data_IF_329979071774
#
_entry.id   IF_329979071774
#
_cell.length_a   1.000
_cell.length_b   1.000
_cell.length_c   1.000
_cell.angle_alpha   90.00
_cell.angle_beta   90.00
_cell.angle_gamma   90.00
#
_symmetry.space_group_name_H-M   'P 1'
#
loop_
_entity.id
_entity.type
_entity.pdbx_description
1 polymer ?
#
# COMPACT_ATOMS: atom_id res chain seq x y z
N UNK A 1 -91.52 5.43 -7.86
CA UNK A 1 -91.13 4.14 -8.28
C UNK A 1 -90.25 3.61 -7.28
N UNK A 2 -90.39 2.22 -7.54
CA UNK A 2 -89.40 1.58 -7.37
C UNK A 2 -88.04 1.10 -7.58
N UNK A 3 -87.21 1.33 -6.79
CA UNK A 3 -85.70 1.23 -7.53
C UNK A 3 -84.71 0.34 -6.67
N UNK A 4 -83.29 0.02 -7.33
CA UNK A 4 -82.28 -0.55 -6.07
C UNK A 4 -81.35 0.47 -6.21
N UNK A 5 -80.61 0.20 -4.86
CA UNK A 5 -79.04 1.19 -4.52
C UNK A 5 -78.63 0.69 -5.69
N UNK A 6 -76.96 1.64 -5.84
CA UNK A 6 -76.64 1.38 -7.10
C UNK A 6 -75.06 0.64 -6.63
N UNK A 7 -74.88 -0.08 -5.56
CA UNK A 7 -73.34 -0.58 -5.41
C UNK A 7 -73.94 -1.86 -4.88
N UNK A 8 -75.04 -2.18 -3.53
CA UNK A 8 -75.57 -3.00 -3.22
C UNK A 8 -76.38 -4.09 -3.63
N UNK A 9 -77.67 -3.37 -5.00
CA UNK A 9 -78.74 -3.37 -5.50
C UNK A 9 -79.62 -3.68 -4.48
N UNK A 10 -79.97 -3.17 -3.19
CA UNK A 10 -81.25 -3.20 -2.20
C UNK A 10 -82.08 -2.44 -2.83
N UNK A 11 -83.34 -3.10 -2.70
CA UNK A 11 -84.82 -2.87 -2.93
C UNK A 11 -85.34 -1.97 -2.66
N UNK A 12 -85.36 -0.58 -2.99
CA UNK A 12 -86.18 0.61 -2.51
C UNK A 12 -87.66 0.41 -3.08
N UNK A 13 -88.43 0.65 -1.49
CA UNK A 13 -90.00 0.45 -2.18
C UNK A 13 -90.29 2.08 -2.55
N UNK A 14 -91.59 1.76 -2.93
CA UNK A 14 -92.49 3.08 -3.83
C UNK A 14 -93.21 3.31 -2.62
N UNK A 15 -92.82 4.89 -2.11
CA UNK A 15 -94.01 5.50 -0.89
C UNK A 15 -95.26 5.38 -1.36
N UNK A 16 -95.78 6.05 -2.38
CA UNK A 16 -97.27 6.29 -3.08
C UNK A 16 -97.84 4.89 -2.83
N UNK A 17 -96.83 4.09 -3.36
CA UNK A 17 -97.89 2.55 -4.17
C UNK A 17 -98.16 1.47 -3.13
N UNK A 18 -96.71 1.76 -1.97
CA UNK A 18 -96.72 0.63 -0.96
C UNK A 18 -97.56 1.15 0.13
N UNK A 19 -98.53 2.34 0.61
CA UNK A 19 -98.86 2.70 1.58
C UNK A 19 -97.83 3.37 2.66
N UNK A 20 -97.75 4.58 2.92
CA UNK A 20 -97.05 4.60 4.00
C UNK A 20 -97.33 5.42 5.33
N UNK A 21 -98.96 5.22 5.29
CA UNK A 21 -99.48 5.61 5.92
C UNK A 21 -99.15 4.87 8.37
N UNK A 22 -98.54 3.90 8.20
CA UNK A 22 -98.50 3.22 9.35
C UNK A 22 -97.26 2.92 9.08
N UNK A 23 -96.25 3.40 8.24
CA UNK A 23 -94.42 3.15 8.28
C UNK A 23 -94.06 4.08 7.50
N UNK A 24 -93.18 4.92 7.79
CA UNK A 24 -92.78 5.79 6.49
C UNK A 24 -91.34 5.27 6.24
N UNK A 25 -91.95 4.67 4.70
CA UNK A 25 -91.01 3.59 4.36
C UNK A 25 -89.67 4.61 3.66
N UNK A 26 -89.68 6.11 3.57
CA UNK A 26 -89.07 6.63 2.51
C UNK A 26 -87.75 6.68 3.81
N UNK A 27 -87.83 6.98 4.97
CA UNK A 27 -86.80 7.48 5.91
C UNK A 27 -86.45 6.25 6.95
N UNK A 28 -87.24 5.37 6.54
CA UNK A 28 -86.96 4.20 7.92
C UNK A 28 -86.30 3.02 7.06
N UNK A 29 -86.48 2.97 5.71
CA UNK A 29 -86.08 1.61 4.43
C UNK A 29 -85.15 2.26 3.70
N UNK A 30 -85.53 3.09 2.89
CA UNK A 30 -85.27 3.42 1.73
C UNK A 30 -83.70 4.57 1.85
N UNK A 31 -83.92 5.65 2.95
CA UNK A 31 -82.71 6.56 3.07
C UNK A 31 -81.94 5.12 3.84
N UNK A 32 -82.21 5.08 4.93
CA UNK A 32 -81.38 3.83 5.52
C UNK A 32 -80.45 2.66 4.89
N UNK A 33 -81.54 2.41 3.87
CA UNK A 33 -80.67 1.38 2.38
C UNK A 33 -79.24 2.39 1.88
N UNK A 34 -79.66 3.66 0.84
CA UNK A 34 -78.92 4.58 0.74
C UNK A 34 -77.33 4.74 1.46
N UNK A 35 -77.81 5.13 2.78
CA UNK A 35 -76.35 5.41 3.82
C UNK A 35 -75.54 4.04 4.38
N UNK A 36 -76.55 2.68 4.07
CA UNK A 36 -75.55 1.43 4.01
C UNK A 36 -75.23 1.21 2.62
N UNK A 37 -75.51 1.71 1.31
CA UNK A 37 -75.18 1.32 0.39
C UNK A 37 -73.74 2.26 -0.10
N UNK A 38 -73.57 3.39 0.56
CA UNK A 38 -72.43 4.45 0.82
C UNK A 38 -71.45 4.28 1.25
N UNK A 39 -72.09 3.50 2.18
CA UNK A 39 -70.91 3.28 3.58
C UNK A 39 -70.13 2.18 3.79
N UNK A 40 -70.58 1.28 2.43
CA UNK A 40 -69.63 -0.24 2.35
C UNK A 40 -69.17 -0.37 0.93
N UNK A 41 -67.95 -0.93 1.27
CA UNK A 41 -67.58 -1.18 -0.48
C UNK A 41 -67.37 -2.88 -0.01
N UNK A 42 -68.00 -3.34 -1.69
CA UNK A 42 -68.24 -4.78 -2.15
C UNK A 42 -66.31 -5.59 -2.21
N UNK A 43 -66.24 -6.99 -1.82
CA UNK A 43 -65.31 -7.53 -1.59
C UNK A 43 -64.28 -7.69 -3.36
N UNK A 44 -65.44 -7.52 -4.64
CA UNK A 44 -64.60 -7.43 -5.55
C UNK A 44 -64.16 -6.03 -6.16
N UNK A 45 -64.47 -5.04 -5.30
CA UNK A 45 -64.03 -4.04 -5.40
C UNK A 45 -62.35 -3.42 -4.91
N UNK A 46 -62.09 -4.76 -4.49
CA UNK A 46 -60.76 -4.71 -3.75
C UNK A 46 -59.50 -5.25 -4.64
N UNK A 47 -58.67 -4.30 -4.71
CA UNK A 47 -57.49 -4.48 -6.15
C UNK A 47 -58.12 -4.68 -7.42
N UNK A 48 -59.37 -3.96 -7.81
CA UNK A 48 -59.94 -4.01 -8.75
C UNK A 48 -59.52 -3.05 -9.81
N UNK A 49 -59.13 -2.71 -11.09
CA UNK A 49 -59.14 -1.24 -11.59
C UNK A 49 -60.52 -0.42 -11.47
N UNK A 50 -60.16 1.19 -11.02
CA UNK A 50 -60.60 1.71 -10.35
C UNK A 50 -61.80 1.47 -8.96
N UNK A 51 -60.68 0.56 -8.55
CA UNK A 51 -61.59 0.19 -7.05
C UNK A 51 -60.70 0.85 -6.08
N UNK A 52 -60.46 0.02 -4.74
CA UNK A 52 -59.94 0.47 -3.54
C UNK A 52 -58.58 -0.47 -3.44
N UNK A 53 -57.58 0.50 -2.65
CA UNK A 53 -56.29 -0.76 -2.17
C UNK A 53 -56.95 -0.98 -0.80
N UNK A 54 -56.12 -1.71 0.49
CA UNK A 54 -56.49 -1.63 1.32
C UNK A 54 -55.48 -1.23 2.21
N UNK A 55 -55.47 -0.74 3.57
CA UNK A 55 -54.24 -0.31 4.03
C UNK A 55 -53.88 -0.81 5.26
N UNK A 56 -52.63 -0.08 5.56
CA UNK A 56 -51.87 -0.89 6.92
C UNK A 56 -52.39 -0.09 7.97
N UNK A 57 -51.92 -0.69 9.42
CA UNK A 57 -52.46 0.10 10.26
C UNK A 57 -51.99 1.39 10.48
N UNK A 58 -51.08 2.63 9.82
CA UNK A 58 -50.58 3.20 9.90
C UNK A 58 -51.69 4.05 8.73
N UNK A 59 -52.28 3.90 8.41
CA UNK A 59 -53.46 4.11 6.99
C UNK A 59 -52.76 4.09 5.43
N UNK A 60 -51.95 3.46 5.43
CA UNK A 60 -51.19 3.67 3.76
C UNK A 60 -50.92 2.73 3.22
N UNK A 61 -51.13 2.72 1.85
CA UNK A 61 -51.15 1.12 0.94
C UNK A 61 -49.76 0.12 1.17
N UNK A 62 -50.08 -0.61 1.46
CA UNK A 62 -49.06 -1.35 1.52
C UNK A 62 -48.04 -1.95 0.15
N UNK A 63 -46.82 -1.96 0.29
CA UNK A 63 -45.83 -2.08 -0.94
C UNK A 63 -46.11 -3.51 -2.04
N UNK A 64 -46.47 -4.31 -0.92
CA UNK A 64 -47.24 -5.67 -1.88
C UNK A 64 -48.23 -5.37 -2.60
N UNK A 65 -49.24 -4.56 -2.33
CA UNK A 65 -50.18 -4.36 -3.74
C UNK A 65 -49.85 -3.35 -4.77
N UNK A 66 -48.69 -2.61 -4.77
CA UNK A 66 -48.23 -1.88 -5.91
C UNK A 66 -47.46 -2.41 -6.99
N UNK A 67 -47.64 -2.62 -7.99
CA UNK A 67 -47.22 -3.14 -8.98
C UNK A 67 -45.00 -2.46 -8.29
N UNK A 68 -44.27 -3.42 -9.32
CA UNK A 68 -42.79 -2.92 -8.94
C UNK A 68 -42.50 -2.77 -10.40
N UNK A 69 -42.03 -1.73 -10.22
CA UNK A 69 -41.07 -0.64 -11.38
C UNK A 69 -40.72 -1.88 -12.40
N UNK A 70 -40.88 -1.49 -13.60
CA UNK A 70 -39.80 -2.27 -14.46
C UNK A 70 -38.97 -0.84 -15.53
N UNK A 71 -37.84 -1.88 -16.26
CA UNK A 71 -37.50 -0.80 -17.70
C UNK A 71 -38.30 -0.34 -18.33
N UNK A 72 -39.15 -1.18 -18.75
CA UNK A 72 -40.32 -0.28 -19.12
C UNK A 72 -42.02 0.05 -18.63
N UNK A 73 -42.19 0.32 -17.33
CA UNK A 73 -43.52 0.11 -17.01
C UNK A 73 -43.21 1.10 -15.46
N UNK A 74 -43.79 1.79 -14.96
CA UNK A 74 -43.33 3.00 -13.88
C UNK A 74 -44.07 2.16 -12.63
N UNK A 75 -43.33 1.98 -11.66
CA UNK A 75 -44.20 0.84 -10.15
C UNK A 75 -43.05 1.67 -8.96
N UNK A 76 -43.28 0.73 -7.76
CA UNK A 76 -42.39 1.02 -6.78
C UNK A 76 -41.20 0.45 -7.07
N UNK A 77 -40.33 1.28 -6.52
CA UNK A 77 -39.42 0.43 -6.56
C UNK A 77 -38.74 -0.89 -5.54
N UNK A 78 -38.26 -2.03 -6.09
CA UNK A 78 -38.38 -3.76 -5.06
C UNK A 78 -37.23 -3.47 -3.85
N UNK A 79 -37.23 -3.97 -2.96
CA UNK A 79 -36.06 -4.38 -1.54
C UNK A 79 -35.36 -4.12 -2.53
N UNK A 80 -34.74 -5.61 -3.82
CA UNK A 80 -33.33 -5.61 -4.60
C UNK A 80 -32.89 -4.57 -4.81
N UNK A 81 -33.72 -3.23 -5.69
CA UNK A 81 -33.39 -1.88 -6.54
C UNK A 81 -33.37 -1.10 -5.05
N UNK A 82 -33.60 -0.92 -4.37
CA UNK A 82 -33.23 -0.09 -3.30
C UNK A 82 -32.25 -0.48 -2.74
N UNK A 83 -32.03 -1.47 -2.08
CA UNK A 83 -30.78 -2.35 -1.86
C UNK A 83 -30.00 -1.84 -2.69
N UNK A 84 -29.53 -2.19 -4.03
CA UNK A 84 -28.41 -1.20 -4.92
C UNK A 84 -28.29 -0.04 -5.02
N UNK A 85 -29.45 0.71 -5.19
CA UNK A 85 -29.30 2.01 -4.57
C UNK A 85 -28.73 2.42 -3.62
N UNK A 86 -29.13 1.97 -2.48
CA UNK A 86 -28.78 2.26 -1.15
C UNK A 86 -27.04 2.10 -0.97
N UNK A 87 -26.79 1.55 -1.52
CA UNK A 87 -25.04 0.64 -1.59
C UNK A 87 -24.29 1.72 -2.48
N UNK A 88 -25.01 2.79 -3.16
CA UNK A 88 -24.40 3.47 -4.06
C UNK A 88 -24.15 5.13 -3.00
N UNK A 89 -23.29 5.27 -3.18
CA UNK A 89 -22.23 6.38 -2.18
C UNK A 89 -22.99 7.93 -3.54
N UNK A 90 -23.53 8.69 -2.40
CA UNK A 90 -24.11 10.02 -2.87
C UNK A 90 -22.44 10.51 -3.64
N UNK A 91 -23.25 11.32 -4.93
CA UNK A 91 -21.69 11.48 -5.86
C UNK A 91 -21.27 10.43 -6.93
N UNK A 92 -20.90 9.23 -6.30
CA UNK A 92 -20.83 8.27 -7.50
C UNK A 92 -20.98 8.36 -9.20
N UNK A 93 -20.25 8.12 -9.34
CA UNK A 93 -20.20 8.71 -11.09
C UNK A 93 -20.14 7.02 -11.45
N UNK A 94 -20.60 6.96 -13.06
CA UNK A 94 -20.15 5.67 -14.39
C UNK A 94 -18.55 5.07 -13.92
N UNK A 95 -18.24 4.27 -14.02
CA UNK A 95 -16.62 3.87 -14.27
C UNK A 95 -15.92 4.68 -15.00
N UNK A 96 -15.35 5.77 -14.50
CA UNK A 96 -14.56 6.20 -15.26
C UNK A 96 -12.82 5.53 -16.01
N UNK A 97 -12.64 5.48 -17.35
CA UNK A 97 -11.98 4.16 -17.84
C UNK A 97 -10.69 5.48 -18.39
N UNK A 98 -10.84 6.54 -17.70
CA UNK A 98 -9.42 7.74 -17.82
C UNK A 98 -8.33 7.22 -16.58
N UNK A 99 -7.21 7.30 -17.06
CA UNK A 99 -6.74 7.31 -15.93
C UNK A 99 -6.75 8.86 -15.43
N UNK A 100 -6.42 8.91 -13.75
CA UNK A 100 -6.53 10.18 -13.37
C UNK A 100 -5.24 11.32 -13.39
N UNK A 101 -4.09 10.63 -12.92
CA UNK A 101 -2.68 11.68 -13.33
C UNK A 101 -1.76 10.13 -13.81
N UNK A 102 -0.63 10.92 -14.76
CA UNK A 102 0.20 9.81 -15.14
C UNK A 102 1.88 10.62 -15.13
N UNK A 103 2.71 10.37 -13.90
CA UNK A 103 3.85 11.49 -13.62
C UNK A 103 4.86 11.15 -14.58
N UNK A 104 6.23 11.85 -15.01
CA UNK A 104 6.47 11.40 -15.98
C UNK A 104 7.49 12.58 -15.56
N UNK A 105 8.43 12.11 -14.33
CA UNK A 105 9.53 12.63 -14.18
C UNK A 105 9.26 13.59 -12.73
N UNK A 106 8.89 15.03 -13.52
CA UNK A 106 8.74 16.45 -12.99
C UNK A 106 7.05 16.81 -13.18
N UNK A 107 6.90 16.21 -14.44
CA UNK A 107 5.67 16.30 -14.86
C UNK A 107 4.51 15.86 -14.52
N UNK A 108 3.16 16.26 -14.58
CA UNK A 108 1.99 15.91 -14.32
C UNK A 108 1.51 15.48 -16.05
N UNK A 109 0.48 14.72 -16.26
CA UNK A 109 -0.05 14.53 -17.64
C UNK A 109 -1.54 13.95 -16.84
N UNK A 110 -2.27 15.24 -16.47
CA UNK A 110 -3.63 14.89 -15.97
C UNK A 110 -4.79 14.52 -17.03
N UNK A 111 -6.14 14.15 -16.74
CA UNK A 111 -6.53 13.71 -17.47
C UNK A 111 -7.71 14.76 -17.63
N UNK A 112 -8.14 15.24 -19.34
CA UNK A 112 -8.55 16.24 -19.65
C UNK A 112 -10.16 16.23 -19.37
N UNK A 113 -10.64 14.96 -19.52
CA UNK A 113 -12.04 14.20 -19.55
C UNK A 113 -12.56 13.08 -19.30
N UNK A 114 -13.93 12.36 -18.98
CA UNK A 114 -14.14 11.59 -18.49
C UNK A 114 -13.83 10.14 -19.22
N UNK A 115 -13.04 10.35 -20.51
CA UNK A 115 -12.88 9.53 -21.44
C UNK A 115 -11.95 9.36 -22.43
N UNK A 116 -10.46 9.80 -21.33
CA UNK A 116 -9.29 10.54 -22.67
C UNK A 116 -8.63 8.97 -22.98
N UNK A 117 -7.44 9.90 -23.66
CA UNK A 117 -6.85 9.08 -24.34
C UNK A 117 -5.27 8.81 -24.18
N UNK A 118 -4.54 8.18 -23.75
CA UNK A 118 -3.14 8.41 -23.19
C UNK A 118 -2.31 8.13 -25.36
N UNK A 119 -1.58 8.70 -25.37
CA UNK A 119 -0.97 9.05 -26.83
C UNK A 119 0.45 8.81 -25.72
N UNK A 120 1.49 7.78 -26.53
CA UNK A 120 2.12 7.63 -26.22
C UNK A 120 2.87 7.09 -27.55
N UNK A 121 3.90 8.75 -27.76
CA UNK A 121 4.85 9.11 -29.11
C UNK A 121 6.05 8.49 -28.87
N UNK A 122 6.58 7.51 -29.78
CA UNK A 122 8.06 6.87 -29.85
C UNK A 122 9.02 8.42 -30.17
N UNK A 123 10.25 8.61 -28.96
CA UNK A 123 11.10 9.30 -29.18
C UNK A 123 12.10 9.04 -30.08
N UNK A 124 13.14 9.82 -30.36
CA UNK A 124 14.62 9.43 -30.84
C UNK A 124 15.32 8.04 -30.29
N UNK A 125 15.18 6.87 -31.15
CA UNK A 125 16.32 6.20 -30.65
C UNK A 125 15.28 4.56 -29.37
N UNK A 126 14.13 5.19 -29.31
CA UNK A 126 13.02 4.38 -28.72
C UNK A 126 11.74 3.70 -29.80
N UNK A 127 11.71 2.18 -29.60
CA UNK A 127 10.66 1.81 -30.10
C UNK A 127 9.77 1.23 -29.45
N UNK A 128 8.05 1.78 -29.46
CA UNK A 128 7.12 1.26 -28.46
C UNK A 128 6.39 0.06 -29.64
N UNK A 129 5.93 -0.95 -28.83
CA UNK A 129 5.05 -2.21 -29.39
C UNK A 129 4.09 -2.62 -28.51
N UNK A 130 2.94 -1.96 -29.11
CA UNK A 130 1.72 -1.74 -28.36
C UNK A 130 1.17 -3.71 -28.74
N UNK A 131 0.24 -3.89 -27.78
CA UNK A 131 0.11 -5.23 -27.77
C UNK A 131 -1.21 -4.99 -26.72
N UNK A 132 -2.61 -4.97 -27.78
CA UNK A 132 -3.96 -4.86 -27.31
C UNK A 132 -4.54 -5.91 -27.45
N UNK A 133 -4.30 -7.22 -27.52
CA UNK A 133 -4.97 -8.65 -26.54
C UNK A 133 -4.23 -8.80 -25.18
N UNK A 134 -2.86 -8.59 -24.85
CA UNK A 134 -2.71 -8.76 -23.19
C UNK A 134 -2.32 -6.84 -22.76
N UNK A 135 -2.93 -6.26 -23.07
CA UNK A 135 -3.26 -4.89 -22.57
C UNK A 135 -1.86 -4.48 -22.57
N UNK A 136 -1.05 -4.33 -23.13
CA UNK A 136 0.62 -4.09 -22.31
C UNK A 136 1.85 -3.41 -23.87
N UNK A 137 2.29 -2.41 -23.63
CA UNK A 137 3.08 -1.36 -24.28
C UNK A 137 4.82 -2.32 -24.03
N UNK A 138 5.10 -2.82 -25.36
CA UNK A 138 6.94 -3.06 -24.47
C UNK A 138 7.89 -1.31 -24.93
N UNK A 139 8.53 -0.93 -24.45
CA UNK A 139 9.64 0.38 -24.72
C UNK A 139 10.94 -0.44 -25.37
N UNK A 140 11.47 -0.40 -25.80
CA UNK A 140 13.16 -0.65 -26.28
C UNK A 140 13.48 0.07 -27.11
N UNK A 141 15.08 0.26 -26.93
CA UNK A 141 15.84 1.04 -27.56
C UNK A 141 16.42 0.97 -28.98
N UNK A 142 16.22 1.59 -30.05
CA UNK A 142 17.05 1.39 -31.50
C UNK A 142 18.17 1.52 -31.46
N UNK A 143 19.05 2.35 -30.36
CA UNK A 143 20.55 2.65 -30.27
C UNK A 143 20.74 1.18 -29.91
N UNK A 144 21.88 0.49 -30.95
CA UNK A 144 22.52 -0.12 -31.25
C UNK A 144 23.93 -0.23 -30.32
N UNK A 145 23.79 -1.57 -29.34
CA UNK A 145 24.50 -1.21 -27.91
C UNK A 145 26.39 -1.47 -28.64
N UNK A 146 26.63 -1.78 -29.53
CA UNK A 146 27.95 -2.13 -30.31
C UNK A 146 28.87 -1.56 -30.40
N UNK A 147 29.16 -0.18 -29.89
CA UNK A 147 30.57 1.09 -30.40
C UNK A 147 31.85 0.23 -29.39
N UNK A 148 31.97 -1.09 -30.60
CA UNK A 148 33.31 -1.65 -30.63
C UNK A 148 34.53 -0.90 -31.69
N UNK A 149 33.81 -0.25 -32.47
CA UNK A 149 35.11 0.04 -33.75
C UNK A 149 35.62 1.36 -33.31
N UNK A 150 36.90 1.56 -33.67
CA UNK A 150 37.74 3.03 -33.70
C UNK A 150 36.79 3.50 -34.88
N UNK A 151 36.59 5.30 -34.85
CA UNK A 151 36.37 6.16 -35.74
C UNK A 151 37.68 6.04 -37.13
N UNK A 152 38.35 6.16 -36.43
CA UNK A 152 39.45 6.66 -37.26
C UNK A 152 41.14 6.18 -36.75
N UNK A 153 41.58 5.43 -36.95
CA UNK A 153 43.04 5.31 -36.97
C UNK A 153 44.19 5.97 -38.10
N UNK A 154 45.09 6.39 -37.15
CA UNK A 154 45.91 7.67 -38.10
C UNK A 154 47.09 7.09 -38.53
N UNK A 155 47.63 6.56 -39.68
CA UNK A 155 49.15 6.08 -39.92
C UNK A 155 49.58 6.87 -40.15
N UNK A 156 50.58 7.96 -40.18
CA UNK A 156 51.41 8.79 -40.62
C UNK A 156 50.76 9.85 -40.88
N UNK A 157 50.39 9.38 -42.84
CA UNK A 157 49.48 10.80 -43.60
C UNK A 157 48.07 9.72 -44.25
N UNK A 158 48.32 8.43 -43.64
CA UNK A 158 46.74 7.66 -44.22
C UNK A 158 45.75 7.74 -43.05
N UNK A 159 44.31 7.59 -43.62
CA UNK A 159 43.33 7.35 -42.48
C UNK A 159 43.38 6.06 -42.96
N UNK A 160 42.85 5.54 -41.67
CA UNK A 160 41.98 3.78 -42.03
C UNK A 160 41.06 3.92 -40.79
N UNK A 161 39.92 4.80 -41.68
CA UNK A 161 38.34 4.81 -40.94
C UNK A 161 37.80 3.40 -41.16
N UNK A 162 36.83 3.80 -40.02
CA UNK A 162 35.91 2.35 -40.18
C UNK A 162 34.71 1.76 -41.09
N UNK A 163 34.45 1.07 -41.43
CA UNK A 163 33.68 0.69 -42.46
C UNK A 163 32.39 0.45 -42.19
N UNK A 164 31.80 -0.54 -40.89
CA UNK A 164 30.67 -0.55 -40.63
C UNK A 164 31.34 -0.37 -39.06
N UNK A 165 29.77 -0.83 -37.79
CA UNK A 165 29.87 -0.85 -36.88
C UNK A 165 30.52 -1.55 -35.77
N UNK A 166 31.29 -2.35 -36.44
CA UNK A 166 32.06 -4.00 -36.08
C UNK A 166 33.59 -4.39 -36.79
N UNK A 167 33.59 -3.72 -37.09
CA UNK A 167 34.94 -3.08 -38.42
C UNK A 167 35.86 -3.97 -37.06
N UNK A 168 37.46 -4.36 -37.51
CA UNK A 168 38.61 -4.97 -37.25
C UNK A 168 39.51 -4.54 -38.51
N UNK A 169 40.44 -4.17 -37.24
CA UNK A 169 42.02 -3.64 -37.61
C UNK A 169 42.90 -4.73 -37.60
N UNK A 170 43.75 -5.45 -38.47
CA UNK A 170 44.12 -6.54 -38.76
C UNK A 170 45.66 -6.02 -38.82
N UNK A 171 46.47 -5.91 -38.21
CA UNK A 171 47.84 -5.90 -37.96
C UNK A 171 48.55 -7.01 -38.50
N UNK A 172 49.31 -6.65 -39.62
CA UNK A 172 50.06 -7.37 -40.12
C UNK A 172 51.39 -7.67 -40.18
N UNK A 173 52.10 -8.44 -39.50
CA UNK A 173 53.89 -8.31 -39.62
C UNK A 173 54.84 -8.41 -41.09
N UNK A 174 55.41 -7.09 -40.87
CA UNK A 174 56.36 -7.17 -42.19
C UNK A 174 57.52 -8.02 -42.03
N UNK A 175 58.36 -8.04 -43.07
CA UNK A 175 59.61 -8.61 -42.96
C UNK A 175 60.29 -8.04 -41.74
N UNK A 176 60.63 -8.56 -40.43
CA UNK A 176 62.13 -8.17 -39.51
C UNK A 176 60.74 -7.73 -38.54
N UNK A 177 59.95 -7.91 -38.44
CA UNK A 177 59.31 -7.11 -36.74
C UNK A 177 58.11 -8.71 -36.53
N UNK A 178 58.36 -8.67 -35.44
CA UNK A 178 57.45 -9.79 -34.59
C UNK A 178 56.01 -9.16 -33.73
N UNK A 179 54.51 -9.08 -34.41
CA UNK A 179 53.52 -8.99 -33.61
C UNK A 179 52.94 -10.17 -32.39
N UNK A 180 53.20 -9.29 -31.55
CA UNK A 180 52.42 -10.15 -30.03
C UNK A 180 51.48 -9.83 -29.14
N UNK A 181 50.02 -10.75 -29.85
CA UNK A 181 48.88 -10.01 -29.28
C UNK A 181 48.56 -10.66 -27.76
N UNK A 182 48.11 -9.63 -26.82
CA UNK A 182 47.89 -10.55 -25.03
C UNK A 182 46.46 -9.92 -25.46
N UNK A 183 45.22 -10.29 -25.66
CA UNK A 183 43.89 -10.49 -25.85
C UNK A 183 43.10 -10.85 -24.06
N UNK A 184 44.24 -10.59 -22.96
CA UNK A 184 43.74 -10.68 -21.30
C UNK A 184 43.96 -8.94 -21.18
N UNK A 185 45.06 -8.41 -21.94
CA UNK A 185 45.40 -6.97 -21.37
C UNK A 185 45.24 -6.02 -22.18
N UNK A 186 44.22 -6.50 -23.59
CA UNK A 186 44.20 -5.32 -24.33
C UNK A 186 45.47 -4.81 -25.73
N UNK A 187 46.34 -5.52 -25.61
CA UNK A 187 47.60 -4.95 -25.92
C UNK A 187 47.74 -5.69 -27.20
N UNK A 188 48.71 -4.97 -27.76
CA UNK A 188 49.52 -5.50 -29.07
C UNK A 188 50.93 -5.39 -29.08
N UNK A 189 52.01 -6.03 -28.02
CA UNK A 189 53.48 -5.76 -28.66
C UNK A 189 54.10 -5.72 -29.99
N UNK A 190 54.88 -4.69 -30.28
CA UNK A 190 55.39 -4.79 -31.95
C UNK A 190 57.14 -4.39 -31.17
N UNK A 191 57.56 -5.32 -32.20
CA UNK A 191 58.91 -6.04 -31.68
C UNK A 191 59.75 -6.11 -32.92
N UNK A 192 60.84 -6.03 -32.69
CA UNK A 192 62.19 -6.46 -34.14
C UNK A 192 62.38 -8.24 -34.31
N UNK A 193 62.30 -8.57 -35.21
CA UNK A 193 62.76 -9.82 -35.46
C UNK A 193 64.05 -10.78 -35.61
N UNK A 194 64.67 -11.10 -34.23
CA UNK A 194 65.98 -10.99 -34.13
C UNK A 194 66.29 -12.80 -35.32
N UNK A 195 66.55 -12.40 -36.15
CA UNK A 195 67.11 -13.58 -36.73
C UNK A 195 68.04 -14.91 -36.26
N UNK A 196 68.12 -16.28 -36.13
CA UNK A 196 69.24 -16.94 -35.56
C UNK A 196 69.26 -16.97 -34.00
N UNK A 197 70.04 -17.96 -33.83
CA UNK A 197 70.85 -18.50 -32.74
C UNK A 197 71.35 -17.65 -31.38
N UNK A 198 71.03 -15.89 -31.50
CA UNK A 198 72.22 -14.94 -30.92
C UNK A 198 71.20 -14.56 -29.62
N UNK A 199 72.35 -14.17 -28.80
CA UNK A 199 71.88 -13.43 -27.31
C UNK A 199 71.63 -12.23 -27.72
N UNK A 200 71.41 -11.91 -28.74
CA UNK A 200 71.40 -10.12 -29.07
C UNK A 200 69.67 -10.28 -28.69
N UNK A 201 69.76 -8.52 -27.57
CA UNK A 201 68.53 -8.05 -27.27
C UNK A 201 68.24 -6.53 -27.66
N UNK A 202 68.93 -5.80 -28.77
CA UNK A 202 69.32 -4.52 -29.21
C UNK A 202 69.54 -4.89 -30.62
N UNK A 203 68.79 -4.56 -31.53
CA UNK A 203 68.85 -3.98 -33.40
C UNK A 203 70.33 -3.03 -33.33
N UNK A 204 70.98 -3.82 -34.13
CA UNK A 204 72.17 -3.05 -34.49
C UNK A 204 71.46 -2.23 -35.73
N UNK A 205 71.98 -1.57 -35.95
CA UNK A 205 72.19 -0.10 -37.27
C UNK A 205 72.48 -1.27 -38.36
N UNK A 206 71.69 -0.68 -39.37
CA UNK A 206 72.16 -1.58 -41.12
C UNK A 206 73.57 -1.13 -41.52
N UNK A 207 74.17 -0.54 -40.77
CA UNK A 207 75.63 -0.08 -41.12
C UNK A 207 76.63 -0.55 -40.12
N UNK A 208 76.10 -1.55 -39.18
CA UNK A 208 77.37 -2.06 -38.24
C UNK A 208 78.08 -3.17 -39.17
N UNK A 209 79.35 -3.86 -38.68
CA UNK A 209 79.74 -4.94 -38.80
C UNK A 209 80.99 -5.63 -37.62
N UNK A 210 80.87 -7.14 -37.76
CA UNK A 210 81.35 -7.78 -36.60
C UNK A 210 82.97 -8.51 -37.20
N UNK A 211 83.66 -7.98 -38.14
CA UNK A 211 85.13 -7.86 -38.36
C UNK A 211 85.97 -7.68 -37.75
N UNK A 212 86.18 -6.58 -36.28
CA UNK A 212 87.30 -6.26 -36.02
C UNK A 212 86.50 -6.82 -34.43
N UNK A 213 85.77 -6.86 -33.78
CA UNK A 213 85.80 -7.36 -32.18
C UNK A 213 85.40 -8.47 -31.34
N UNK A 214 85.12 -9.55 -32.15
CA UNK A 214 85.16 -11.18 -31.91
C UNK A 214 86.30 -11.67 -32.54
N UNK A 215 86.48 -12.86 -31.02
CA UNK A 215 87.47 -14.07 -31.76
C UNK A 215 86.82 -14.62 -32.91
N UNK A 216 87.32 -15.01 -34.16
CA UNK A 216 87.21 -16.10 -35.19
C UNK A 216 87.17 -17.19 -34.65
N UNK A 217 86.28 -17.94 -34.66
CA UNK A 217 86.07 -19.44 -34.95
C UNK A 217 86.81 -20.52 -35.37
N UNK A 218 87.50 -20.14 -36.18
CA UNK A 218 88.72 -20.80 -37.19
C UNK A 218 89.60 -19.55 -37.32
N UNK A 219 90.94 -20.03 -37.04
CA UNK A 219 91.84 -18.83 -37.33
C UNK A 219 92.42 -18.40 -36.18
N UNK A 220 91.73 -17.55 -35.37
CA UNK A 220 92.12 -17.10 -33.93
C UNK A 220 92.72 -18.27 -33.34
N UNK A 221 93.84 -17.71 -32.34
CA UNK A 221 94.96 -18.88 -31.88
C UNK A 221 94.49 -18.39 -29.94
N UNK A 222 93.88 -17.38 -29.45
CA UNK A 222 93.25 -17.45 -28.36
C UNK A 222 94.75 -17.05 -27.19
N UNK A 223 95.89 -16.66 -27.48
CA UNK A 223 96.67 -16.84 -26.80
C UNK A 223 97.10 -15.15 -26.30
N UNK A 224 96.69 -15.58 -25.27
CA UNK A 224 96.52 -14.08 -23.87
C UNK A 224 96.13 -15.13 -22.40
N UNK A 225 96.71 -14.62 -21.62
CA UNK A 225 96.46 -14.93 -20.20
C UNK A 225 94.85 -14.59 -19.44
N UNK A 226 93.90 -15.62 -18.84
CA UNK A 226 93.28 -15.79 -18.57
C UNK A 226 93.10 -15.44 -16.75
N UNK A 227 92.61 -14.61 -16.16
CA UNK A 227 91.99 -14.30 -14.64
C UNK A 227 90.86 -15.07 -14.03
N UNK A 228 91.40 -15.41 -13.14
CA UNK A 228 89.51 -15.61 -11.75
C UNK A 228 89.88 -15.10 -10.79
N UNK A 229 89.04 -14.59 -9.60
CA UNK A 229 89.52 -13.66 -8.64
C UNK A 229 88.96 -13.81 -7.37
N UNK A 230 88.43 -15.30 -6.86
CA UNK A 230 88.43 -15.58 -5.48
C UNK A 230 87.60 -16.95 -5.37
N UNK A 231 88.13 -17.04 -4.06
CA UNK A 231 87.19 -18.84 -3.77
C UNK A 231 86.27 -18.40 -3.19
N UNK A 232 85.57 -19.74 -2.47
CA UNK A 232 84.51 -19.33 -1.69
C UNK A 232 84.20 -20.46 -0.52
N UNK A 233 83.22 -20.56 0.76
CA UNK A 233 83.08 -20.73 1.82
C UNK A 233 81.81 -20.84 2.35
N UNK A 234 80.69 -21.40 2.89
CA UNK A 234 79.61 -22.29 3.26
C UNK A 234 78.95 -22.48 5.10
N UNK A 235 78.04 -22.39 5.10
CA UNK A 235 77.29 -22.38 6.46
C UNK A 235 75.89 -22.65 6.94
N UNK A 236 75.08 -23.61 7.48
CA UNK A 236 73.48 -23.26 7.82
C UNK A 236 73.24 -23.96 9.41
N UNK A 237 72.59 -23.63 10.28
CA UNK A 237 71.70 -24.57 12.01
C UNK A 237 70.25 -23.80 12.04
N UNK A 238 69.71 -25.11 13.33
CA UNK A 238 68.09 -24.51 13.84
C UNK A 238 67.82 -25.75 14.78
N UNK A 239 66.70 -25.65 15.98
CA UNK A 239 66.05 -26.55 16.71
C UNK A 239 64.85 -25.41 17.57
N UNK A 240 63.78 -26.05 18.88
CA UNK A 240 63.69 -27.28 19.58
C UNK A 240 62.39 -26.73 20.12
N UNK A 241 61.14 -28.10 21.38
CA UNK A 241 60.33 -27.67 21.67
C UNK A 241 59.33 -28.38 23.07
N UNK A 242 58.54 -28.33 23.72
CA UNK A 242 58.12 -29.03 25.31
C UNK A 242 56.58 -29.11 26.02
N UNK A 243 55.70 -29.71 26.71
CA UNK A 243 54.53 -30.37 26.90
C UNK A 243 54.45 -30.50 28.54
N UNK A 244 53.00 -30.55 29.21
CA UNK A 244 52.13 -30.61 30.62
C UNK A 244 50.91 -30.15 30.93
N UNK A 245 49.84 -30.79 31.81
CA UNK A 245 49.10 -31.89 32.96
C UNK A 245 47.73 -31.31 33.44
N UNK A 246 47.03 -32.51 34.22
CA UNK A 246 45.74 -32.67 34.82
C UNK A 246 45.11 -33.29 35.78
N UNK A 247 43.63 -33.00 36.49
CA UNK A 247 42.95 -33.87 36.92
C UNK A 247 41.99 -34.20 38.77
N UNK A 248 41.81 -32.86 38.86
CA UNK A 248 40.44 -32.73 40.09
C UNK A 248 40.17 -31.23 40.48
N UNK A 249 39.34 -31.27 41.02
CA UNK A 249 38.23 -29.94 41.07
C UNK A 249 37.42 -29.97 40.18
N UNK A 250 37.48 -28.74 39.35
CA UNK A 250 36.42 -28.13 38.25
C UNK A 250 36.61 -29.26 36.89
N UNK A 251 35.48 -30.10 36.75
CA UNK A 251 35.58 -30.67 35.72
C UNK A 251 34.71 -29.98 34.34
N UNK A 252 34.65 -30.30 33.08
CA UNK A 252 33.81 -29.75 31.99
C UNK A 252 33.53 -31.03 31.22
N UNK A 253 32.37 -31.39 30.76
CA UNK A 253 31.65 -32.68 30.16
C UNK A 253 31.02 -31.73 28.82
N UNK A 254 30.72 -32.24 27.71
CA UNK A 254 30.53 -31.62 26.74
C UNK A 254 29.65 -32.74 25.96
N UNK A 255 27.94 -32.09 25.98
CA UNK A 255 26.69 -32.99 25.54
C UNK A 255 26.41 -32.75 24.02
N UNK A 256 26.07 -33.47 23.60
CA UNK A 256 26.35 -33.74 21.91
C UNK A 256 25.39 -34.60 21.80
N UNK A 257 23.86 -34.19 21.75
CA UNK A 257 22.67 -35.49 21.77
C UNK A 257 22.64 -36.02 22.69
N UNK A 258 21.05 -36.51 22.42
CA UNK A 258 20.34 -37.31 23.89
C UNK A 258 20.72 -38.39 24.34
N UNK A 259 22.00 -38.88 24.45
CA UNK A 259 22.17 -40.46 24.58
C UNK A 259 23.19 -40.31 25.93
N UNK A 260 24.06 -39.32 25.92
CA UNK A 260 25.43 -39.79 26.98
C UNK A 260 25.59 -39.69 28.32
N UNK A 261 24.34 -38.77 29.02
CA UNK A 261 24.07 -38.97 30.46
C UNK A 261 22.82 -38.65 30.80
N UNK A 262 21.76 -39.59 31.69
CA UNK A 262 20.56 -39.62 31.84
C UNK A 262 20.21 -38.66 32.70
N UNK A 263 19.27 -38.00 32.52
CA UNK A 263 18.51 -36.89 32.78
C UNK A 263 19.55 -35.38 32.99
N UNK A 264 19.48 -34.94 31.70
CA UNK A 264 20.05 -33.85 31.16
C UNK A 264 18.71 -32.62 30.94
N UNK A 265 18.49 -31.08 31.02
CA UNK A 265 17.44 -30.40 31.07
C UNK A 265 17.34 -30.02 29.52
N UNK A 266 18.59 -30.04 28.10
CA UNK A 266 18.46 -30.27 26.71
C UNK A 266 19.19 -31.49 26.31
N UNK A 267 19.86 -31.23 24.77
CA UNK A 267 20.48 -32.41 24.49
C UNK A 267 21.69 -31.82 24.17
N UNK A 268 21.97 -30.13 23.90
CA UNK A 268 23.46 -29.38 23.52
C UNK A 268 23.93 -28.37 24.65
N UNK A 269 24.81 -28.33 25.24
CA UNK A 269 25.28 -28.03 26.25
C UNK A 269 26.56 -28.08 26.34
N UNK A 270 27.35 -27.83 28.14
CA UNK A 270 28.20 -27.47 28.55
C UNK A 270 27.91 -28.37 30.28
N UNK A 271 28.04 -29.60 30.64
CA UNK A 271 28.00 -29.37 32.28
C UNK A 271 29.24 -29.13 33.13
N UNK A 272 28.95 -27.99 33.69
CA UNK A 272 30.27 -27.90 34.92
C UNK A 272 30.21 -28.66 36.11
N UNK A 273 30.67 -29.71 36.25
CA UNK A 273 30.55 -29.92 37.61
C UNK A 273 31.68 -29.98 38.77
N UNK A 274 30.78 -30.02 39.39
CA UNK A 274 31.58 -29.15 40.76
C UNK A 274 31.59 -30.35 41.87
N UNK A 275 32.56 -31.18 42.21
CA UNK A 275 32.79 -32.30 43.06
C UNK A 275 34.40 -31.97 44.32
N UNK A 276 33.22 -31.60 45.43
CA UNK A 276 34.59 -31.79 46.62
C UNK A 276 34.31 -32.38 47.90
N UNK A 277 34.98 -33.26 47.91
CA UNK A 277 34.60 -34.11 49.06
C UNK A 277 33.12 -34.66 48.59
N UNK A 278 32.16 -34.78 49.34
CA UNK A 278 30.73 -35.41 49.25
C UNK A 278 29.37 -34.91 48.93
N UNK A 279 29.93 -33.55 48.52
CA UNK A 279 29.20 -32.55 48.13
C UNK A 279 29.12 -32.11 46.65
N UNK A 280 28.18 -32.56 45.78
CA UNK A 280 28.11 -32.04 44.48
C UNK A 280 27.43 -31.28 43.95
N UNK A 281 27.57 -30.05 42.77
CA UNK A 281 26.85 -29.43 42.23
C UNK A 281 26.99 -29.42 40.57
N UNK A 282 25.81 -29.33 39.94
CA UNK A 282 26.22 -29.07 38.39
C UNK A 282 25.50 -27.82 38.25
N UNK A 283 26.30 -27.06 36.97
CA UNK A 283 25.46 -26.35 36.01
C UNK A 283 25.45 -26.67 34.80
N UNK A 284 24.30 -26.36 34.62
CA UNK A 284 24.60 -27.10 32.89
C UNK A 284 23.82 -25.64 32.13
N UNK A 285 25.37 -25.28 31.00
CA UNK A 285 24.89 -24.12 30.36
C UNK A 285 24.70 -24.51 28.64
N UNK A 286 23.44 -24.11 28.62
CA UNK A 286 22.93 -24.47 26.77
C UNK A 286 23.55 -23.99 26.06
N UNK A 287 23.82 -24.92 24.54
CA UNK A 287 24.73 -24.34 23.72
C UNK A 287 23.61 -23.43 22.84
N UNK A 288 23.83 -22.78 22.24
CA UNK A 288 22.73 -21.75 21.24
C UNK A 288 22.69 -22.85 19.78
N UNK A 289 21.51 -22.57 19.66
CA UNK A 289 21.02 -23.55 18.52
C UNK A 289 20.72 -22.90 17.31
N UNK A 290 21.11 -22.94 15.74
CA UNK A 290 21.05 -22.23 14.62
C UNK A 290 19.57 -22.45 14.31
N UNK A 291 18.68 -23.09 15.14
CA UNK A 291 17.28 -22.82 14.20
C UNK A 291 16.23 -22.27 15.23
N UNK A 292 16.88 -21.23 16.71
CA UNK A 292 16.03 -19.76 16.62
C UNK A 292 15.71 -20.39 17.72
N UNK A 293 15.54 -21.78 18.85
CA UNK A 293 14.93 -21.49 20.21
C UNK A 293 15.42 -20.78 21.58
N UNK A 294 14.66 -20.46 22.17
CA UNK A 294 15.38 -19.31 23.26
C UNK A 294 16.76 -19.79 24.22
N UNK A 295 17.68 -19.65 23.71
CA UNK A 295 19.10 -19.50 24.01
C UNK A 295 19.83 -19.52 24.85
N UNK A 296 21.01 -20.53 25.54
CA UNK A 296 21.63 -20.22 26.62
C UNK A 296 21.06 -20.07 27.86
N UNK A 297 20.01 -20.60 28.39
CA UNK A 297 19.74 -20.99 29.58
C UNK A 297 20.89 -21.77 30.37
N UNK A 298 20.40 -21.09 31.38
CA UNK A 298 21.28 -22.05 32.89
C UNK A 298 20.19 -22.68 33.69
N UNK A 299 20.55 -23.89 33.81
CA UNK A 299 19.95 -25.08 34.82
C UNK A 299 21.10 -25.09 36.41
N UNK A 300 20.35 -25.33 37.55
CA UNK A 300 21.31 -26.06 38.18
C UNK A 300 20.75 -27.28 39.24
N UNK A 301 21.61 -28.02 39.47
CA UNK A 301 20.72 -29.31 40.32
C UNK A 301 21.86 -29.65 41.03
N UNK A 302 21.49 -30.05 42.25
CA UNK A 302 22.84 -30.87 43.79
C UNK A 302 22.34 -32.19 43.59
N UNK A 303 23.40 -33.06 43.90
CA UNK A 303 22.73 -34.43 45.13
C UNK A 303 22.71 -34.24 46.55
N UNK A 304 21.88 -35.08 46.97
CA UNK A 304 22.24 -35.14 48.72
C UNK A 304 23.46 -35.62 49.21
N UNK A 305 24.30 -34.68 50.16
CA UNK A 305 25.11 -35.48 50.91
C UNK A 305 25.21 -36.92 51.26
N UNK A 306 26.31 -37.60 50.60
CA UNK A 306 26.70 -39.11 50.20
C UNK A 306 25.57 -39.58 49.45
N UNK A 307 24.69 -39.10 48.86
CA UNK A 307 23.54 -39.68 47.73
C UNK A 307 24.26 -39.74 46.62
N UNK A 308 23.34 -41.11 45.34
CA UNK A 308 24.12 -41.07 43.65
C UNK A 308 22.95 -40.26 43.51
N UNK A 309 21.66 -40.30 44.42
CA UNK A 309 20.09 -39.71 43.74
C UNK A 309 20.77 -38.51 43.59
N UNK A 310 19.96 -37.37 41.73
CA UNK A 310 20.42 -36.21 41.91
C UNK A 310 18.63 -35.64 41.85
N UNK A 311 19.01 -34.11 42.19
CA UNK A 311 17.51 -33.47 42.14
C UNK A 311 17.35 -33.25 41.01
N UNK A 312 15.76 -32.96 40.63
CA UNK A 312 15.61 -32.41 39.56
C UNK A 312 16.41 -31.10 39.06
N UNK A 313 16.49 -30.98 37.51
CA UNK A 313 17.17 -29.38 37.20
C UNK A 313 16.20 -28.36 37.17
N UNK A 314 16.55 -27.20 38.37
CA UNK A 314 15.60 -25.84 38.09
C UNK A 314 16.45 -25.00 37.17
N UNK A 315 15.54 -24.50 36.05
CA UNK A 315 15.68 -23.59 35.24
C UNK A 315 16.29 -21.92 36.58
N UNK A 316 17.28 -21.61 36.09
CA UNK A 316 17.26 -20.07 36.84
C UNK A 316 17.29 -19.08 35.49
N UNK A 317 15.93 -18.28 36.23
CA UNK A 317 15.00 -17.15 35.72
C UNK A 317 16.40 -15.84 35.57
N UNK A 318 16.79 -15.36 34.30
CA UNK A 318 17.28 -14.37 34.18
C UNK A 318 16.49 -13.26 33.05
N UNK A 319 17.16 -11.94 32.69
CA UNK A 319 16.72 -10.74 31.86
C UNK A 319 16.40 -11.24 30.48
N UNK A 320 16.95 -12.53 30.28
CA UNK A 320 16.00 -13.09 28.53
C UNK A 320 15.25 -14.18 28.70
N UNK A 321 15.04 -14.48 29.97
CA UNK A 321 13.56 -15.33 30.09
C UNK A 321 12.58 -15.10 31.20
N UNK A 322 13.05 -13.75 31.97
CA UNK A 322 11.67 -13.48 32.92
C UNK A 322 10.51 -13.34 32.29
N UNK A 323 10.20 -13.14 31.23
CA UNK A 323 9.20 -12.16 30.59
C UNK A 323 8.21 -13.26 30.27
N UNK A 324 7.24 -12.59 29.52
CA UNK A 324 5.59 -13.93 28.91
C UNK A 324 6.21 -15.29 28.66
N UNK A 325 5.44 -15.98 29.63
CA UNK A 325 5.34 -17.14 28.98
C UNK A 325 6.57 -18.28 29.86
N UNK A 326 7.00 -17.84 30.99
CA UNK A 326 8.47 -17.84 31.61
C UNK A 326 7.54 -18.80 33.08
N UNK A 327 5.93 -18.80 32.46
CA UNK A 327 4.97 -20.19 33.77
C UNK A 327 4.69 -18.79 35.54
N UNK A 328 5.40 -17.93 35.52
CA UNK A 328 4.95 -16.93 36.58
C UNK A 328 4.33 -16.13 35.97
N UNK A 329 3.33 -15.82 37.09
CA UNK A 329 2.05 -14.85 36.43
C UNK A 329 2.34 -13.53 37.15
N UNK A 330 3.26 -12.76 36.80
CA UNK A 330 3.30 -11.48 37.48
C UNK A 330 2.51 -10.45 36.75
N UNK A 331 2.03 -10.54 35.23
CA UNK A 331 1.30 -9.57 34.42
C UNK A 331 -0.22 -9.53 34.60
N UNK A 332 -0.93 -10.74 35.20
CA UNK A 332 -2.01 -10.38 35.41
C UNK A 332 -2.37 -9.98 36.64
N UNK A 333 -3.66 -9.33 37.01
CA UNK A 333 -4.43 -8.66 38.25
C UNK A 333 -5.81 -9.55 38.21
N UNK A 334 -6.00 -10.79 38.94
CA UNK A 334 -6.84 -11.61 39.13
C UNK A 334 -7.33 -12.58 37.66
N UNK A 335 -6.88 -12.76 37.37
CA UNK A 335 -6.02 -13.37 35.50
C UNK A 335 -6.99 -12.56 34.41
N UNK A 336 -6.65 -11.25 34.67
CA UNK A 336 -7.07 -9.92 33.80
C UNK A 336 -5.69 -9.46 33.37
N UNK A 337 -5.73 -8.78 31.82
CA UNK A 337 -4.51 -8.40 31.45
C UNK A 337 -4.89 -6.93 32.25
N UNK A 338 -3.55 -6.08 31.50
CA UNK A 338 -3.88 -4.55 31.94
C UNK A 338 -5.03 -4.03 30.40
N UNK A 339 -4.71 -4.36 29.32
CA UNK A 339 -5.75 -4.04 28.20
C UNK A 339 -7.15 -4.59 28.89
N UNK A 340 -7.45 -5.27 29.66
CA UNK A 340 -9.01 -5.35 29.96
C UNK A 340 -9.46 -4.24 30.95
N UNK A 341 -8.44 -3.26 31.34
CA UNK A 341 -9.15 -1.98 32.01
C UNK A 341 -9.18 -1.20 31.62
N UNK A 342 -9.64 -0.32 31.44
CA UNK A 342 -10.24 1.49 31.32
C UNK A 342 -8.96 2.02 32.86
N UNK A 343 -8.37 3.21 32.08
CA UNK A 343 -7.65 3.90 33.30
C UNK A 343 -8.54 5.54 33.53
N UNK A 344 -9.37 5.08 34.85
CA UNK A 344 -9.66 6.76 35.18
C UNK A 344 -9.39 7.60 35.00
N UNK A 345 -8.52 8.03 34.23
CA UNK A 345 -8.00 9.15 33.25
C UNK A 345 -8.71 9.76 31.68
N UNK A 346 -9.39 8.38 31.47
CA UNK A 346 -9.64 8.48 30.53
C UNK A 346 -10.42 8.58 30.51
N UNK A 347 -11.87 8.43 31.11
CA UNK A 347 -13.48 8.74 31.23
C UNK A 347 -13.51 10.29 31.16
N UNK A 348 -13.77 10.41 30.03
CA UNK A 348 -14.33 11.61 29.84
C UNK A 348 -13.26 12.69 29.13
N UNK A 349 -12.27 11.85 28.39
CA UNK A 349 -11.38 12.63 27.72
C UNK A 349 -11.31 12.45 26.18
N UNK A 350 -11.22 13.41 25.84
CA UNK A 350 -10.38 13.07 24.19
C UNK A 350 -9.79 11.72 23.57
N UNK A 351 -10.47 11.27 23.17
CA UNK A 351 -9.93 9.77 22.57
C UNK A 351 -9.94 8.49 23.81
N UNK A 352 -10.75 9.03 24.87
CA UNK A 352 -11.27 8.29 25.81
C UNK A 352 -11.99 7.79 25.59
N UNK A 353 -12.84 7.34 26.76
CA UNK A 353 -14.22 6.66 26.86
C UNK A 353 -15.57 7.44 27.77
N UNK A 354 -16.34 7.28 27.28
CA UNK A 354 -17.75 7.53 28.26
C UNK A 354 -18.40 6.80 29.22
N UNK A 355 -19.60 7.32 30.25
CA UNK A 355 -20.37 6.43 30.57
C UNK A 355 -21.52 6.35 29.48
N UNK A 356 -21.96 5.19 30.08
CA UNK A 356 -23.05 4.89 29.27
C UNK A 356 -24.24 4.72 30.55
N UNK A 357 -25.48 5.23 30.39
CA UNK A 357 -26.95 5.15 31.28
C UNK A 357 -27.79 4.22 31.64
N UNK A 358 -28.43 3.89 31.98
CA UNK A 358 -29.14 2.64 32.11
C UNK A 358 -30.04 2.35 30.33
N UNK A 359 -29.85 2.82 29.88
CA UNK A 359 -30.24 2.81 28.69
C UNK A 359 -29.11 2.17 27.41
N UNK A 360 -28.31 1.84 27.75
CA UNK A 360 -26.86 1.93 26.90
C UNK A 360 -26.13 2.74 26.29
N UNK A 361 -26.58 3.90 26.49
CA UNK A 361 -26.27 5.73 25.61
C UNK A 361 -25.41 6.31 26.52
N UNK A 362 -24.38 6.68 25.21
CA UNK A 362 -23.94 8.41 26.04
C UNK A 362 -24.77 9.02 26.62
N UNK A 363 -25.14 9.51 27.81
CA UNK A 363 -25.96 10.33 28.10
C UNK A 363 -25.93 11.89 27.22
N UNK A 364 -26.67 13.23 27.06
CA UNK A 364 -26.65 14.22 26.21
C UNK A 364 -25.98 14.92 27.03
N UNK A 365 -25.11 14.73 28.41
CA UNK A 365 -24.54 15.99 29.37
C UNK A 365 -23.33 15.66 28.88
N UNK A 366 -23.25 14.25 28.38
CA UNK A 366 -21.45 14.06 28.21
C UNK A 366 -20.66 13.97 26.27
N UNK A 367 -21.88 14.83 25.78
CA UNK A 367 -21.94 15.08 24.21
C UNK A 367 -21.17 16.66 24.18
N UNK A 368 -20.65 16.77 23.18
CA UNK A 368 -20.03 18.48 23.19
C UNK A 368 -21.15 19.05 21.90
N UNK A 369 -20.92 20.46 22.56
CA UNK A 369 -22.05 21.52 21.86
C UNK A 369 -21.71 21.75 20.50
N UNK A 370 -20.57 21.15 19.70
CA UNK A 370 -19.98 20.80 18.23
C UNK A 370 -21.35 21.28 17.07
N UNK A 371 -22.57 20.92 17.64
CA UNK A 371 -23.87 21.54 16.64
C UNK A 371 -23.34 23.02 16.67
N UNK A 372 -22.90 23.36 14.78
CA UNK A 372 -22.40 24.77 14.63
C UNK A 372 -23.79 25.81 15.37
N UNK A 373 -23.25 26.71 15.85
CA UNK A 373 -23.98 27.97 16.42
C UNK A 373 -25.20 28.07 15.96
N UNK A 374 -25.90 28.95 16.45
CA UNK A 374 -27.35 29.38 15.49
C UNK A 374 -26.90 30.81 14.61
N UNK A 375 -25.68 31.53 15.40
CA UNK A 375 -25.04 32.55 14.73
C UNK A 375 -24.05 31.81 13.35
N UNK A 376 -23.17 31.06 13.58
CA UNK A 376 -22.54 30.38 12.64
C UNK A 376 -23.47 29.92 11.19
N UNK A 377 -24.42 29.09 11.90
CA UNK A 377 -25.33 28.74 10.77
C UNK A 377 -26.30 29.89 9.80
N UNK A 378 -26.38 30.86 10.56
CA UNK A 378 -26.91 32.23 10.39
C UNK A 378 -25.78 32.85 9.45
N UNK A 379 -24.64 33.12 9.59
CA UNK A 379 -23.57 33.96 9.02
C UNK A 379 -23.32 33.00 7.72
N UNK A 380 -23.76 31.65 7.64
CA UNK A 380 -22.91 30.91 6.39
C UNK A 380 -24.16 30.90 5.46
N UNK A 381 -25.35 31.25 5.75
CA UNK A 381 -26.79 30.97 5.28
C UNK A 381 -26.71 32.87 4.40
N UNK A 382 -25.60 34.20 4.84
CA UNK A 382 -25.94 35.11 4.73
C UNK A 382 -24.66 35.04 3.36
N UNK A 383 -23.69 34.54 3.48
CA UNK A 383 -22.06 34.59 2.76
C UNK A 383 -22.93 33.94 1.32
N UNK A 384 -23.70 32.49 1.49
CA UNK A 384 -24.22 31.41 0.32
C UNK A 384 -25.35 32.57 -0.55
N UNK A 385 -25.98 33.28 0.03
CA UNK A 385 -27.05 34.31 -0.60
C UNK A 385 -26.32 35.59 -1.46
N UNK A 386 -25.04 35.89 -0.46
CA UNK A 386 -24.14 37.25 -0.88
C UNK A 386 -23.74 36.13 -2.19
N UNK A 387 -23.20 35.41 -2.53
CA UNK A 387 -22.21 34.91 -3.88
C UNK A 387 -23.28 34.61 -4.75
N UNK A 388 -24.60 33.87 -4.40
CA UNK A 388 -25.38 33.66 -5.26
C UNK A 388 -26.04 35.17 -6.26
N UNK A 389 -26.17 36.36 -5.11
CA UNK A 389 -26.56 37.65 -5.83
C UNK A 389 -25.50 38.10 -6.81
N UNK A 390 -24.11 38.15 -6.33
CA UNK A 390 -23.35 39.20 -7.25
C UNK A 390 -22.86 37.62 -8.47
N UNK A 391 -23.43 36.22 -8.29
CA UNK A 391 -22.96 35.59 -9.55
C UNK A 391 -24.06 36.20 -10.35
N UNK A 392 -25.36 36.49 -10.23
CA UNK A 392 -26.58 36.61 -10.87
C UNK A 392 -26.55 38.13 -11.66
N UNK A 393 -25.47 38.89 -11.15
CA UNK A 393 -25.77 40.29 -11.59
C UNK A 393 -24.45 40.79 -11.77
N UNK A 394 -23.41 39.29 -11.89
CA UNK A 394 -22.06 39.52 -12.71
C UNK A 394 -22.84 38.93 -14.16
N UNK A 395 -23.48 37.78 -14.06
CA UNK A 395 -24.28 37.11 -15.80
C UNK A 395 -25.04 37.67 -15.83
N UNK A 396 -25.90 38.40 -15.42
CA UNK A 396 -27.52 38.56 -15.98
C UNK A 396 -27.59 39.69 -16.26
N UNK A 397 -27.63 41.10 -15.23
CA UNK A 397 -27.35 42.26 -15.69
C UNK A 397 -27.07 43.36 -16.42
N UNK A 398 -28.37 43.94 -17.09
CA UNK A 398 -27.41 44.70 -18.65
C UNK A 398 -27.46 46.18 -18.08
N UNK A 399 -26.50 46.53 -18.31
CA UNK A 399 -26.42 48.07 -17.08
C UNK A 399 -25.70 48.80 -17.91
N UNK A 400 -27.20 49.57 -18.99
CA UNK A 400 -26.93 50.58 -19.92
C UNK A 400 -26.70 52.13 -19.14
N UNK A 401 -26.06 52.79 -19.25
CA UNK A 401 -26.17 54.53 -18.87
C UNK A 401 -26.14 54.56 -17.52
N UNK A 402 -24.79 53.52 -16.92
CA UNK A 402 -24.61 53.93 -15.35
C UNK A 402 -23.35 54.43 -15.48
N UNK A 403 -23.23 55.58 -14.77
CA UNK A 403 -21.56 56.44 -14.77
C UNK A 403 -21.03 56.49 -13.43
N UNK A 404 -21.98 55.78 -12.63
CA UNK A 404 -21.55 55.79 -11.21
C UNK A 404 -20.78 53.95 -10.70
N UNK A 405 -20.30 54.54 -9.82
CA UNK A 405 -20.71 52.71 -8.95
C UNK A 405 -21.79 52.49 -8.56
N UNK A 406 -21.85 51.26 -8.49
CA UNK A 406 -23.00 50.54 -8.15
C UNK A 406 -22.70 49.77 -6.86
N UNK A 407 -23.58 49.37 -5.59
CA UNK A 407 -22.95 48.74 -4.44
C UNK A 407 -24.07 47.83 -4.25
N UNK A 408 -24.26 47.04 -3.58
CA UNK A 408 -25.25 45.72 -3.30
C UNK A 408 -24.61 45.24 -1.91
N UNK A 409 -26.37 44.89 -1.31
CA UNK A 409 -25.45 44.61 0.36
C UNK A 409 -26.86 43.87 0.55
N UNK A 410 -26.97 42.29 0.71
CA UNK A 410 -27.88 41.81 1.40
C UNK A 410 -28.25 41.51 3.04
N UNK A 411 -28.99 42.14 3.34
CA UNK A 411 -29.57 42.39 4.89
C UNK A 411 -30.51 40.72 4.79
N UNK A 412 -30.80 40.18 6.43
CA UNK A 412 -31.74 39.22 6.01
C UNK A 412 -33.04 39.87 6.48
N UNK A 413 -33.42 41.19 7.26
CA UNK A 413 -33.90 41.71 7.25
C UNK A 413 -33.99 43.09 7.09
N UNK A 414 -35.23 43.70 7.52
CA UNK A 414 -34.73 45.21 7.32
C UNK A 414 -34.85 46.37 8.44
N UNK A 415 -35.19 45.86 9.63
CA UNK A 415 -34.85 46.15 10.86
C UNK A 415 -33.36 46.74 11.32
N UNK A 416 -32.38 46.34 10.47
CA UNK A 416 -31.05 47.02 10.43
C UNK A 416 -30.93 47.84 9.67
N UNK A 417 -31.55 48.29 8.83
CA UNK A 417 -31.56 49.78 7.19
C UNK A 417 -32.01 50.93 7.81
N UNK A 418 -31.36 51.76 8.81
CA UNK A 418 -31.56 53.22 8.46
C UNK A 418 -31.65 54.11 6.80
N UNK A 419 -33.25 54.51 6.50
CA UNK A 419 -32.71 55.21 6.04
C UNK A 419 -32.65 56.15 5.60
N UNK A 420 -31.91 57.24 5.55
CA UNK A 420 -31.64 58.99 6.01
C UNK A 420 -32.92 59.67 4.69
N UNK A 421 -32.58 59.17 3.74
CA UNK A 421 -33.97 59.66 2.60
C UNK A 421 -34.95 58.61 2.47
N UNK A 422 -36.02 59.09 1.51
CA UNK A 422 -37.20 58.22 0.76
C UNK A 422 -37.65 57.65 1.59
N UNK A 423 -38.74 56.77 1.37
CA UNK A 423 -39.77 55.96 2.08
C UNK A 423 -39.81 54.73 1.24
N UNK A 424 -39.70 53.67 2.12
CA UNK A 424 -39.81 51.98 1.65
C UNK A 424 -41.04 51.38 1.02
N UNK A 425 -41.86 51.54 0.13
CA UNK A 425 -43.26 50.71 -0.61
C UNK A 425 -43.00 49.62 -0.25
N UNK A 426 -43.27 49.28 1.52
CA UNK A 426 -43.19 47.58 1.98
C UNK A 426 -44.10 46.64 1.28
N UNK A 427 -45.56 47.72 0.49
CA UNK A 427 -46.30 46.67 -0.07
C UNK A 427 -45.11 45.99 -1.92
N UNK A 428 -44.98 46.83 -2.39
CA UNK A 428 -44.50 47.12 -3.89
C UNK A 428 -42.93 46.82 -3.76
N UNK A 429 -42.20 46.41 -2.54
CA UNK A 429 -41.40 46.08 -2.38
C UNK A 429 -39.71 47.02 -2.82
N UNK A 430 -39.85 48.05 -3.23
CA UNK A 430 -39.16 49.38 -3.46
C UNK A 430 -38.94 50.46 -2.36
N UNK A 431 -37.79 51.63 -2.82
CA UNK A 431 -37.83 52.37 -1.76
C UNK A 431 -37.82 53.20 -3.09
N UNK A 432 -38.72 54.91 -2.74
CA UNK A 432 -39.34 55.99 -3.32
C UNK A 432 -38.27 57.15 -2.78
N UNK A 433 -37.54 57.79 -3.34
CA UNK A 433 -36.77 58.82 -2.87
C UNK A 433 -37.74 60.00 -3.20
#
# INVERSE_FOLDING_TARGET
>A
MASNTPRLGLYKKDPVADRNDTFNIQTMLNDNWDRIDQGVVLETEKGSANGVASLDGNAKVPTSQLPIATTTSPGAISASDKAKLDGIQPGAEVNQNAFTTIKVGATNIDADSKTDVLELVAGSNITLTPDATNDKITISTTAEPNQNAFTTIKVGATNIDADSKTDTLELVAGTGVVLTPDAVNDKVTIAASFGGNGSATTVARSDHNHDGVYVKTAGDTMTGPLKFNTPLPAGVNTSDTPDKWPNDGITYYDVLGAGLLQGQPTNYGKIMHISQRDVKFQYFFEWIHPQGGPSGSVYYRHAGEHDTVWGQWHKIWHDGNDGAGSGLDADTVDGKQASDFVWKTEKGKPNGVATLGPDGKVPSEQLSSDAATKDELTHLNINIIDMAVELETLKGATLNGVTANIFIESFQNLNDINLMNGIYDSANKRLVL
#
